data_IF_820574386368
#
_entry.id   IF_820574386368
#
_cell.length_a   1.000
_cell.length_b   1.000
_cell.length_c   1.000
_cell.angle_alpha   90.00
_cell.angle_beta   90.00
_cell.angle_gamma   90.00
#
_symmetry.space_group_name_H-M   'P 1'
#
loop_
_entity.id
_entity.type
_entity.pdbx_description
1 polymer ?
#
# COMPACT_ATOMS: atom_id res chain seq x y z
N UNK A 1 8.58 -22.79 5.12
CA UNK A 1 7.33 -22.50 4.87
C UNK A 1 6.91 -20.97 4.75
N UNK A 2 7.08 -20.55 3.62
CA UNK A 2 7.36 -19.16 3.04
C UNK A 2 6.12 -18.80 1.97
N UNK A 3 5.48 -17.29 1.68
CA UNK A 3 4.78 -16.92 0.52
C UNK A 3 6.16 -16.44 -0.57
N UNK A 4 6.00 -16.57 -1.67
CA UNK A 4 7.00 -16.34 -2.46
C UNK A 4 5.82 -15.49 -3.81
N UNK A 5 6.48 -14.62 -4.67
CA UNK A 5 6.50 -14.28 -5.53
C UNK A 5 7.85 -14.45 -6.33
N UNK A 6 7.91 -14.17 -7.80
CA UNK A 6 9.53 -14.39 -8.51
C UNK A 6 8.98 -13.90 -9.96
N UNK A 7 9.72 -13.24 -10.59
CA UNK A 7 9.90 -12.74 -11.89
C UNK A 7 10.38 -14.78 -13.07
N UNK A 8 9.48 -14.41 -13.87
CA UNK A 8 9.57 -15.39 -14.92
C UNK A 8 9.57 -16.86 -14.99
N UNK A 9 8.74 -16.84 -13.54
CA UNK A 9 8.35 -18.61 -13.52
C UNK A 9 7.42 -18.87 -14.16
N UNK A 10 7.50 -19.86 -15.45
CA UNK A 10 6.84 -20.64 -15.63
C UNK A 10 6.83 -21.44 -16.40
N UNK A 11 6.24 -22.98 -16.56
CA UNK A 11 6.13 -24.31 -16.66
C UNK A 11 5.15 -24.74 -17.35
N UNK A 12 5.08 -25.87 -18.31
CA UNK A 12 3.90 -26.65 -18.75
C UNK A 12 3.90 -27.77 -17.85
N UNK A 13 1.99 -27.96 -17.67
CA UNK A 13 1.68 -29.24 -17.31
C UNK A 13 1.39 -30.39 -18.06
N UNK A 14 0.87 -31.61 -18.41
CA UNK A 14 0.19 -32.16 -18.95
C UNK A 14 -0.77 -33.15 -17.52
N UNK A 15 -0.85 -32.55 -16.69
CA UNK A 15 -1.88 -33.31 -15.67
C UNK A 15 -3.56 -33.01 -16.51
N UNK A 16 -4.11 -34.17 -16.22
CA UNK A 16 -5.88 -34.26 -16.25
C UNK A 16 -6.24 -33.73 -15.48
N UNK A 17 -7.92 -32.96 -15.36
CA UNK A 17 -8.64 -32.68 -14.22
C UNK A 17 -8.50 -31.82 -13.38
N UNK A 18 -8.43 -31.74 -12.41
CA UNK A 18 -8.75 -30.63 -11.33
C UNK A 18 -7.66 -30.63 -9.70
N UNK A 19 -6.91 -32.15 -9.88
CA UNK A 19 -5.93 -32.12 -9.23
C UNK A 19 -4.29 -31.35 -8.99
N UNK A 20 -4.20 -31.41 -7.99
CA UNK A 20 -2.29 -31.36 -7.56
C UNK A 20 -1.32 -31.62 -9.29
N UNK A 21 -0.89 -30.40 -9.48
CA UNK A 21 -0.41 -30.75 -11.12
C UNK A 21 1.29 -30.98 -10.84
N UNK A 22 1.80 -31.49 -11.76
CA UNK A 22 2.88 -32.18 -11.98
C UNK A 22 3.48 -31.12 -13.22
N UNK A 23 4.85 -30.41 -12.17
CA UNK A 23 5.25 -28.64 -13.21
C UNK A 23 6.46 -29.77 -14.16
N UNK A 24 6.44 -29.08 -15.20
CA UNK A 24 6.61 -30.52 -16.72
C UNK A 24 8.29 -29.78 -17.19
N UNK A 25 8.49 -28.44 -16.18
CA UNK A 25 9.85 -27.95 -16.75
C UNK A 25 9.58 -26.85 -17.72
N UNK A 26 10.71 -25.67 -17.34
CA UNK A 26 10.41 -24.05 -17.78
C UNK A 26 10.37 -24.23 -19.21
N UNK A 27 9.08 -23.04 -19.53
CA UNK A 27 9.03 -22.80 -21.08
C UNK A 27 10.12 -22.03 -21.80
N UNK A 28 10.42 -21.83 -22.68
CA UNK A 28 11.82 -21.05 -23.75
C UNK A 28 11.40 -19.58 -23.07
N UNK A 29 13.00 -19.21 -22.47
CA UNK A 29 13.37 -17.70 -21.72
C UNK A 29 12.44 -17.79 -20.21
N UNK A 30 12.07 -18.72 -19.77
CA UNK A 30 11.75 -18.70 -18.36
C UNK A 30 12.31 -19.46 -17.40
N UNK A 31 12.43 -19.41 -16.26
CA UNK A 31 13.43 -20.33 -15.31
C UNK A 31 12.07 -21.37 -14.62
N UNK A 32 12.14 -22.04 -13.90
CA UNK A 32 11.46 -23.77 -12.86
C UNK A 32 10.84 -22.59 -11.59
N UNK A 33 9.91 -23.82 -10.84
CA UNK A 33 9.28 -23.70 -9.87
C UNK A 33 10.20 -23.50 -8.91
N UNK A 34 10.87 -24.87 -9.04
CA UNK A 34 11.63 -25.36 -8.50
C UNK A 34 12.87 -24.47 -8.00
N UNK A 35 13.19 -23.84 -8.99
CA UNK A 35 14.59 -22.94 -8.71
C UNK A 35 14.53 -21.64 -7.99
N UNK A 36 12.62 -21.52 -7.33
CA UNK A 36 12.70 -20.50 -7.00
C UNK A 36 12.06 -20.48 -5.75
N UNK A 37 11.07 -21.60 -5.63
CA UNK A 37 10.43 -21.90 -4.10
C UNK A 37 10.76 -23.47 -3.83
N UNK A 38 10.62 -23.98 -2.45
CA UNK A 38 11.30 -24.54 -1.52
C UNK A 38 9.86 -25.17 -1.04
N UNK A 39 10.28 -26.26 -0.23
CA UNK A 39 9.48 -27.20 -0.39
C UNK A 39 8.38 -26.94 1.05
N UNK A 40 6.90 -26.74 0.52
CA UNK A 40 5.64 -26.24 1.31
C UNK A 40 5.46 -24.46 1.51
N UNK A 41 6.53 -23.89 0.24
CA UNK A 41 6.51 -22.61 0.37
C UNK A 41 5.20 -22.81 -0.70
N UNK A 42 4.46 -21.23 -0.55
CA UNK A 42 3.07 -20.97 -1.17
C UNK A 42 3.32 -19.57 -2.22
N UNK A 43 2.65 -19.73 -3.23
CA UNK A 43 2.84 -18.56 -4.01
C UNK A 43 1.37 -18.46 -5.10
N UNK A 44 1.08 -17.63 -5.49
CA UNK A 44 0.47 -16.85 -6.47
C UNK A 44 0.51 -17.31 -7.93
N UNK A 45 -0.26 -18.45 -8.50
CA UNK A 45 -0.61 -18.77 -9.83
C UNK A 45 -1.40 -18.37 -10.86
N UNK A 46 -0.88 -18.52 -11.90
CA UNK A 46 -1.89 -18.65 -13.12
C UNK A 46 -2.01 -19.48 -14.03
N UNK A 47 -2.72 -20.67 -14.23
CA UNK A 47 -2.77 -21.42 -14.94
C UNK A 47 -3.65 -21.64 -15.93
N UNK A 48 -3.47 -21.51 -17.18
CA UNK A 48 -4.53 -21.82 -18.65
C UNK A 48 -4.39 -22.91 -19.56
N UNK A 49 -5.06 -23.48 -19.57
CA UNK A 49 -5.30 -24.56 -20.83
C UNK A 49 -6.30 -24.00 -22.11
N UNK A 50 -6.26 -24.13 -22.97
CA UNK A 50 -6.53 -22.79 -24.61
C UNK A 50 -7.44 -21.99 -23.53
N UNK A 51 -9.28 -22.41 -23.39
CA UNK A 51 -9.81 -21.17 -23.31
C UNK A 51 -10.33 -20.71 -21.51
N UNK A 52 -9.59 -21.68 -20.67
CA UNK A 52 -9.98 -22.27 -19.36
C UNK A 52 -8.76 -21.26 -19.09
N UNK A 53 -8.68 -20.73 -17.46
CA UNK A 53 -7.98 -20.26 -16.92
C UNK A 53 -8.82 -20.35 -15.45
N UNK A 54 -7.42 -20.11 -14.34
CA UNK A 54 -7.21 -19.83 -13.24
C UNK A 54 -6.36 -18.88 -12.24
N UNK A 55 -7.05 -18.18 -11.52
CA UNK A 55 -5.45 -17.21 -10.71
C UNK A 55 -5.82 -17.78 -9.30
N UNK A 56 -4.97 -18.47 -8.58
CA UNK A 56 -5.09 -19.12 -7.14
C UNK A 56 -3.65 -19.28 -6.46
N UNK A 57 -4.07 -19.61 -4.91
CA UNK A 57 -3.07 -19.81 -4.14
C UNK A 57 -2.26 -21.19 -4.12
N UNK A 58 -1.33 -21.16 -4.53
CA UNK A 58 -0.75 -22.83 -4.73
C UNK A 58 0.42 -22.93 -3.66
N UNK A 59 0.14 -24.14 -3.80
CA UNK A 59 1.24 -24.99 -2.30
C UNK A 59 2.60 -25.90 -3.04
N UNK A 60 3.68 -25.61 -3.20
CA UNK A 60 5.00 -26.77 -3.85
C UNK A 60 5.17 -27.81 -3.56
N UNK A 61 5.63 -28.75 -3.96
CA UNK A 61 6.27 -29.71 -2.80
C UNK A 61 7.23 -30.19 -3.81
N UNK A 62 8.43 -30.33 -3.61
CA UNK A 62 9.38 -30.41 -4.00
C UNK A 62 9.65 -32.08 -4.24
N UNK A 63 9.52 -32.82 -3.74
CA UNK A 63 9.72 -34.35 -3.62
C UNK A 63 9.14 -34.80 -4.65
N UNK A 64 7.37 -34.18 -5.31
CA UNK A 64 7.02 -34.60 -6.58
C UNK A 64 7.34 -33.72 -7.69
N UNK A 65 7.99 -32.35 -7.32
CA UNK A 65 7.68 -31.43 -8.12
C UNK A 65 6.61 -31.05 -8.57
N UNK A 66 5.18 -30.60 -7.76
CA UNK A 66 3.99 -30.42 -7.94
C UNK A 66 3.35 -29.05 -7.29
N UNK A 67 2.73 -28.91 -7.82
CA UNK A 67 1.83 -27.84 -7.13
C UNK A 67 0.44 -28.34 -6.83
N UNK A 68 -0.01 -27.92 -5.71
CA UNK A 68 -0.85 -28.10 -4.85
C UNK A 68 -2.62 -27.53 -5.06
N UNK A 69 -3.11 -27.46 -5.83
CA UNK A 69 -4.38 -26.74 -6.20
C UNK A 69 -5.46 -26.85 -5.07
N UNK A 70 -6.51 -25.56 -4.32
CA UNK A 70 -7.38 -25.95 -3.73
C UNK A 70 -8.64 -25.46 -4.28
N UNK A 71 -10.12 -25.78 -4.19
CA UNK A 71 -10.84 -24.76 -4.69
C UNK A 71 -11.11 -23.46 -3.98
N UNK A 72 -10.72 -23.38 -2.25
CA UNK A 72 -10.54 -22.38 -1.44
C UNK A 72 -9.75 -21.37 -1.74
N UNK A 73 -8.55 -21.71 -2.44
CA UNK A 73 -7.60 -20.85 -2.84
C UNK A 73 -7.87 -20.51 -4.67
N UNK A 74 -8.88 -20.50 -5.32
CA UNK A 74 -8.81 -20.23 -6.51
C UNK A 74 -9.95 -18.41 -5.96
N UNK A 75 -8.92 -17.63 -6.71
CA UNK A 75 -9.47 -16.46 -6.29
C UNK A 75 -10.13 -15.85 -8.00
N UNK A 76 -9.87 -16.15 -8.90
CA UNK A 76 -10.75 -15.84 -10.22
C UNK A 76 -10.33 -17.24 -11.07
N UNK A 77 -11.92 -17.55 -11.58
CA UNK A 77 -11.29 -18.85 -13.00
C UNK A 77 -12.61 -18.79 -13.68
N UNK A 78 -12.72 -19.55 -14.79
CA UNK A 78 -13.59 -19.64 -15.75
C UNK A 78 -14.49 -20.86 -15.55
N UNK A 79 -14.32 -21.48 -13.91
CA UNK A 79 -15.27 -22.52 -13.37
C UNK A 79 -16.15 -21.79 -12.62
N UNK A 80 -16.68 -20.85 -12.32
CA UNK A 80 -17.22 -20.06 -11.37
C UNK A 80 -16.39 -20.04 -9.91
N UNK A 81 -15.59 -19.99 -10.31
CA UNK A 81 -13.73 -19.48 -9.17
C UNK A 81 -13.90 -20.63 -8.42
N UNK A 82 -13.62 -21.57 -8.96
CA UNK A 82 -13.79 -23.29 -8.49
C UNK A 82 -12.11 -23.77 -9.30
N UNK A 83 -11.39 -24.92 -9.35
CA UNK A 83 -10.68 -25.22 -10.11
C UNK A 83 -10.93 -25.70 -11.75
N UNK A 84 -10.43 -25.11 -12.04
CA UNK A 84 -10.60 -25.73 -13.73
C UNK A 84 -10.02 -26.81 -14.04
N UNK A 85 -10.83 -27.97 -14.93
CA UNK A 85 -10.51 -29.43 -14.97
C UNK A 85 -10.11 -28.82 -16.56
N UNK A 86 -8.50 -29.74 -16.07
CA UNK A 86 -7.37 -29.47 -17.55
C UNK A 86 -7.53 -31.44 -18.01
N UNK A 87 -7.12 -30.28 -19.78
CA UNK A 87 -7.52 -30.77 -20.57
C UNK A 87 -6.21 -32.12 -20.54
N UNK A 88 -5.03 -32.00 -20.25
CA UNK A 88 -4.07 -33.18 -20.20
C UNK A 88 -3.29 -32.45 -21.50
N UNK A 89 -3.74 -31.89 -22.39
CA UNK A 89 -2.89 -31.41 -23.08
C UNK A 89 -2.18 -29.99 -23.22
N UNK A 90 -1.31 -30.13 -22.96
CA UNK A 90 -0.24 -29.14 -22.07
C UNK A 90 -0.60 -28.07 -21.49
N UNK A 91 -0.91 -27.40 -20.77
CA UNK A 91 -1.01 -26.31 -20.04
C UNK A 91 -0.46 -25.79 -18.93
N UNK A 92 -0.15 -24.41 -19.66
CA UNK A 92 0.85 -22.99 -18.84
C UNK A 92 0.70 -22.79 -17.58
N UNK A 93 1.13 -22.80 -16.87
CA UNK A 93 1.58 -22.52 -15.11
C UNK A 93 2.65 -21.47 -15.25
N UNK A 94 2.05 -20.54 -14.20
CA UNK A 94 3.29 -19.37 -14.12
C UNK A 94 2.88 -18.87 -12.81
N UNK A 95 3.92 -18.46 -11.95
CA UNK A 95 4.02 -17.60 -10.84
C UNK A 95 3.40 -16.03 -10.70
N UNK A 96 2.50 -15.67 -10.82
CA UNK A 96 1.73 -14.34 -11.14
C UNK A 96 1.32 -13.29 -9.76
N UNK A 97 1.11 -12.05 -9.95
CA UNK A 97 0.54 -10.96 -9.13
C UNK A 97 -0.61 -11.07 -9.48
N UNK A 98 -1.91 -11.20 -8.65
CA UNK A 98 -2.94 -11.40 -8.67
C UNK A 98 -3.63 -9.92 -8.68
N UNK A 99 -5.02 -9.11 -9.25
CA UNK A 99 -5.14 -8.23 -9.25
C UNK A 99 -5.95 -7.92 -7.49
N UNK A 100 -6.31 -9.11 -7.39
CA UNK A 100 -7.07 -8.93 -5.63
C UNK A 100 -6.69 -9.11 -5.05
N UNK A 101 -4.98 -8.89 -4.93
CA UNK A 101 -3.86 -9.19 -3.94
C UNK A 101 -2.84 -7.97 -3.91
N UNK A 102 -3.21 -7.28 -5.41
CA UNK A 102 -2.09 -6.30 -5.83
C UNK A 102 -1.91 -4.70 -4.99
N UNK A 103 -1.31 -3.98 -4.65
CA UNK A 103 -1.09 -3.45 -4.22
C UNK A 103 -0.65 -2.26 -4.85
N UNK A 104 -1.26 -1.41 -5.06
CA UNK A 104 -0.92 -0.38 -6.43
C UNK A 104 -1.14 1.39 -6.13
N UNK A 105 -0.39 2.57 -7.06
CA UNK A 105 -0.87 3.67 -6.68
C UNK A 105 -2.00 3.94 -7.80
N UNK A 106 -3.00 4.48 -7.26
CA UNK A 106 -4.06 4.95 -8.26
C UNK A 106 -4.00 6.22 -8.98
N UNK A 107 -4.69 6.68 -10.10
CA UNK A 107 -3.84 7.63 -10.51
C UNK A 107 -3.67 9.10 -10.14
N UNK A 108 -3.74 9.27 -8.84
CA UNK A 108 -3.22 10.52 -8.48
C UNK A 108 -2.26 10.32 -7.82
N UNK A 109 -1.81 9.18 -7.34
CA UNK A 109 -0.15 8.47 -6.93
C UNK A 109 -0.58 7.94 -5.43
N UNK A 110 -1.87 7.75 -4.77
CA UNK A 110 -2.30 7.09 -3.64
C UNK A 110 -2.43 5.85 -3.43
N UNK A 111 -1.76 5.66 -2.33
CA UNK A 111 -1.74 4.02 -1.97
C UNK A 111 -3.25 3.22 -2.17
N UNK A 112 -3.83 2.40 -2.88
CA UNK A 112 -5.25 1.67 -2.39
C UNK A 112 -4.41 0.23 -2.08
N UNK A 113 -5.49 0.15 -1.30
CA UNK A 113 -5.34 -1.53 -0.23
C UNK A 113 -6.84 -1.80 -0.22
N UNK A 114 -7.44 -2.63 -1.01
CA UNK A 114 -8.79 -3.05 -0.90
C UNK A 114 -9.55 -1.70 -1.49
N UNK A 115 -10.47 -1.37 -0.86
CA UNK A 115 -11.38 -0.19 -0.64
C UNK A 115 -10.93 1.10 -0.24
N UNK A 116 -10.00 0.51 0.57
CA UNK A 116 -9.44 1.58 1.44
C UNK A 116 -7.75 2.29 0.74
N UNK A 117 -7.96 4.07 0.43
CA UNK A 117 -7.16 4.70 0.11
C UNK A 117 -6.12 5.19 1.07
N UNK A 118 -5.13 4.88 1.43
CA UNK A 118 -4.22 5.09 2.29
C UNK A 118 -3.37 6.68 1.55
N UNK A 119 -3.85 7.77 1.95
CA UNK A 119 -2.81 8.84 1.62
C UNK A 119 -1.60 9.18 2.45
N UNK A 120 -0.63 9.42 1.57
CA UNK A 120 0.98 9.29 1.61
C UNK A 120 0.66 10.93 3.12
N UNK A 121 0.84 10.43 3.93
CA UNK A 121 0.65 10.91 4.99
C UNK A 121 2.43 11.70 5.92
N UNK A 122 2.23 12.74 5.16
CA UNK A 122 3.79 13.44 5.46
C UNK A 122 3.56 14.48 6.42
N UNK A 123 4.64 14.50 7.20
CA UNK A 123 5.03 15.70 8.50
C UNK A 123 6.29 16.51 7.46
N UNK A 124 6.16 17.89 7.62
CA UNK A 124 6.79 18.96 7.38
C UNK A 124 7.25 19.56 8.87
N UNK A 125 8.81 19.97 8.98
CA UNK A 125 9.03 20.63 9.83
C UNK A 125 9.90 21.99 9.51
N UNK A 126 9.34 23.05 10.06
CA UNK A 126 9.40 24.22 10.19
C UNK A 126 9.87 25.40 10.94
N UNK A 127 11.59 25.68 10.59
CA UNK A 127 12.11 26.75 11.71
C UNK A 127 11.86 28.68 11.29
N UNK A 128 11.87 28.62 12.20
CA UNK A 128 11.85 30.16 12.24
C UNK A 128 12.95 30.70 13.45
N UNK A 129 13.27 31.42 13.18
CA UNK A 129 14.53 32.59 14.49
C UNK A 129 13.75 33.97 14.53
N UNK A 130 13.51 34.24 15.05
CA UNK A 130 12.79 35.72 15.89
C UNK A 130 14.10 36.45 16.13
N UNK A 131 13.94 37.63 14.69
CA UNK A 131 14.90 38.87 14.76
C UNK A 131 14.36 40.11 15.43
N UNK A 132 12.82 40.18 15.62
CA UNK A 132 12.57 41.51 16.21
C UNK A 132 12.63 41.13 17.38
N UNK A 133 12.27 42.40 18.18
CA UNK A 133 12.56 42.25 19.50
C UNK A 133 11.43 41.39 20.48
N UNK A 134 10.19 41.61 19.65
CA UNK A 134 8.96 40.61 19.72
C UNK A 134 8.31 40.27 18.78
N UNK A 135 8.15 39.02 18.26
CA UNK A 135 6.98 38.27 17.17
C UNK A 135 5.93 37.55 18.01
N UNK A 136 4.64 37.41 17.06
CA UNK A 136 3.62 36.95 17.85
C UNK A 136 3.04 36.23 16.69
N UNK A 137 2.94 36.26 15.59
CA UNK A 137 2.77 35.82 14.16
C UNK A 137 4.14 34.97 13.39
N UNK A 138 4.09 33.79 13.07
CA UNK A 138 4.70 32.88 12.20
C UNK A 138 4.12 32.56 11.14
N UNK A 139 4.63 32.91 9.66
CA UNK A 139 4.04 32.66 8.05
C UNK A 139 4.72 33.05 6.79
N UNK A 140 4.92 32.08 6.00
CA UNK A 140 5.78 32.35 5.23
C UNK A 140 6.67 31.43 4.80
N UNK A 141 7.52 31.82 4.25
CA UNK A 141 8.97 31.43 4.57
C UNK A 141 9.78 30.70 5.95
N UNK A 142 10.13 29.69 6.47
CA UNK A 142 11.38 29.48 6.95
C UNK A 142 12.60 29.89 6.88
N UNK A 143 13.46 29.73 7.93
CA UNK A 143 15.05 30.09 7.70
C UNK A 143 15.40 28.90 7.04
N UNK A 144 14.99 28.00 6.15
CA UNK A 144 15.38 26.61 5.19
C UNK A 144 14.91 27.38 3.74
N UNK A 145 14.26 28.24 3.68
CA UNK A 145 12.87 28.76 2.63
C UNK A 145 11.81 27.90 2.49
N UNK A 146 11.62 26.93 3.51
CA UNK A 146 10.13 26.36 2.97
C UNK A 146 8.95 26.98 3.46
N UNK A 147 7.98 27.00 2.93
CA UNK A 147 6.53 27.87 3.10
C UNK A 147 5.84 27.33 3.95
N UNK A 148 5.67 27.45 5.33
CA UNK A 148 4.61 27.24 6.05
C UNK A 148 3.22 26.58 5.62
N UNK A 149 2.97 25.36 5.62
CA UNK A 149 1.35 24.96 5.29
C UNK A 149 1.43 23.68 6.32
N UNK A 150 -0.30 23.45 6.35
CA UNK A 150 -0.47 23.09 7.42
C UNK A 150 -2.14 22.86 7.08
N UNK A 151 -2.75 21.30 7.25
CA UNK A 151 -4.03 21.70 7.28
C UNK A 151 -4.50 21.20 8.17
N UNK A 152 -6.20 22.08 8.64
CA UNK A 152 -6.75 22.26 9.43
C UNK A 152 -5.62 23.44 11.08
N UNK A 153 -5.74 22.10 11.77
CA UNK A 153 -5.06 22.48 13.22
C UNK A 153 -3.89 21.26 13.44
N UNK A 154 -4.02 20.82 12.86
CA UNK A 154 -2.62 19.72 12.76
C UNK A 154 -1.15 19.91 12.67
N UNK A 155 -0.75 20.47 13.67
CA UNK A 155 0.39 21.51 13.82
C UNK A 155 0.64 21.34 15.16
N UNK A 156 2.25 20.69 15.57
CA UNK A 156 2.77 20.97 16.96
C UNK A 156 3.85 22.19 17.12
N UNK A 157 3.66 22.77 17.81
CA UNK A 157 4.64 24.37 17.55
C UNK A 157 5.34 24.10 19.16
N UNK A 158 6.69 24.61 18.96
CA UNK A 158 7.72 24.61 19.88
C UNK A 158 8.10 25.78 20.15
N UNK A 159 8.42 26.28 21.29
CA UNK A 159 8.89 27.45 21.42
C UNK A 159 10.46 27.41 22.77
N UNK A 160 11.55 27.28 21.75
CA UNK A 160 13.06 26.69 22.40
C UNK A 160 13.06 25.38 23.04
N UNK A 161 12.25 24.47 22.26
CA UNK A 161 11.81 23.07 22.53
C UNK A 161 10.68 22.48 23.33
N UNK A 162 10.20 24.16 23.87
CA UNK A 162 9.02 23.23 24.72
C UNK A 162 7.70 23.23 23.98
N UNK A 163 6.75 22.38 23.88
CA UNK A 163 5.57 22.39 22.86
C UNK A 163 4.54 23.10 23.67
N UNK A 164 4.20 23.88 22.83
CA UNK A 164 3.35 24.81 23.17
C UNK A 164 1.81 24.17 23.07
N UNK A 165 0.82 24.73 23.70
CA UNK A 165 -0.72 23.86 23.86
C UNK A 165 -1.70 24.92 22.94
N UNK A 166 -2.33 24.16 22.04
CA UNK A 166 -3.11 25.07 21.55
C UNK A 166 -4.66 25.10 22.47
N UNK A 167 -4.97 23.59 23.03
CA UNK A 167 -5.62 23.67 24.01
C UNK A 167 -5.50 24.90 25.22
N UNK A 168 -4.91 25.18 25.81
CA UNK A 168 -4.25 26.39 26.64
C UNK A 168 -4.35 27.77 25.75
N UNK A 169 -4.77 27.65 25.23
CA UNK A 169 -4.31 28.93 24.23
C UNK A 169 -2.75 29.59 23.72
N UNK A 170 -1.90 28.89 24.60
CA UNK A 170 -0.49 29.51 24.04
C UNK A 170 -0.27 29.60 22.72
N UNK A 171 -1.19 29.31 21.45
CA UNK A 171 -1.13 29.55 20.00
C UNK A 171 -2.62 29.36 19.64
N UNK A 172 -2.63 30.06 18.18
CA UNK A 172 -3.72 29.85 17.44
C UNK A 172 -2.99 29.57 15.95
N UNK A 173 -3.91 29.47 15.34
CA UNK A 173 -3.78 29.06 13.66
C UNK A 173 -4.47 29.58 12.91
N UNK A 174 -4.06 30.25 11.75
CA UNK A 174 -5.33 30.68 10.79
C UNK A 174 -4.81 30.40 9.22
N UNK A 175 -5.94 30.59 8.51
CA UNK A 175 -5.67 29.94 6.80
C UNK A 175 -4.92 29.01 6.71
N UNK A 176 -4.51 28.49 7.64
CA UNK A 176 -3.23 26.84 7.03
C UNK A 176 -1.61 27.61 6.89
N UNK A 177 -1.72 28.26 6.92
CA UNK A 177 -0.59 28.81 6.93
C UNK A 177 0.35 30.31 8.16
N UNK A 178 -0.54 30.14 9.54
CA UNK A 178 0.06 31.20 10.07
C UNK A 178 -0.05 30.49 11.14
N UNK A 179 0.53 30.56 12.51
CA UNK A 179 0.83 30.22 13.49
C UNK A 179 1.07 31.67 14.24
N UNK A 180 0.30 31.77 15.37
CA UNK A 180 -0.03 32.92 16.38
C UNK A 180 0.16 32.34 17.45
N UNK A 181 1.67 32.74 18.31
CA UNK A 181 1.76 31.93 19.84
C UNK A 181 1.46 33.80 20.76
N UNK A 182 1.13 33.40 22.07
CA UNK A 182 0.54 33.78 23.31
C UNK A 182 1.45 33.54 24.36
N UNK A 183 2.08 33.78 24.90
CA UNK A 183 3.17 35.09 24.57
C UNK A 183 3.52 35.64 23.57
N UNK A 184 4.20 36.39 22.95
CA UNK A 184 5.05 36.68 21.95
C UNK A 184 6.01 35.99 22.07
N UNK A 185 6.70 35.56 21.18
CA UNK A 185 8.49 34.67 21.01
C UNK A 185 9.81 36.41 21.37
N UNK A 186 10.59 36.08 22.17
CA UNK A 186 11.46 37.67 21.99
C UNK A 186 12.51 37.02 21.11
N UNK A 187 13.51 37.88 20.89
CA UNK A 187 14.27 38.27 20.09
C UNK A 187 14.79 36.88 20.22
N UNK A 188 15.80 36.34 19.36
CA UNK A 188 16.61 35.26 19.44
C UNK A 188 15.57 33.40 19.93
N UNK A 189 14.61 33.67 20.02
CA UNK A 189 13.94 32.73 20.34
C UNK A 189 13.87 31.90 19.00
N UNK A 190 13.60 30.52 19.07
CA UNK A 190 13.77 30.13 17.89
C UNK A 190 12.04 29.15 17.99
N UNK A 191 11.65 29.38 16.90
CA UNK A 191 10.06 28.36 16.96
C UNK A 191 10.23 27.38 15.85
N UNK A 192 10.01 25.90 16.40
CA UNK A 192 10.08 25.38 15.45
C UNK A 192 8.60 24.52 15.52
N UNK A 193 8.06 24.47 13.76
CA UNK A 193 7.41 23.87 13.61
C UNK A 193 7.22 22.39 13.11
N UNK A 194 5.68 21.31 13.77
CA UNK A 194 5.70 20.32 12.86
C UNK A 194 4.38 20.39 12.85
N UNK A 195 4.14 20.30 11.14
CA UNK A 195 2.76 20.67 10.37
C UNK A 195 2.88 19.08 9.49
N UNK A 196 1.38 18.58 10.02
CA UNK A 196 0.70 17.15 9.31
C UNK A 196 -0.31 17.78 8.11
N UNK A 197 -0.27 17.20 7.45
CA UNK A 197 -1.17 16.89 6.84
C UNK A 197 -2.35 16.26 6.84
N UNK A 198 -3.47 16.61 6.74
CA UNK A 198 -4.43 15.38 7.51
C UNK A 198 -5.49 15.00 6.03
N UNK A 199 -5.33 13.82 6.19
CA UNK A 199 -6.53 12.83 5.69
C UNK A 199 -7.98 13.81 5.49
N UNK A 200 -8.42 14.27 4.11
CA UNK A 200 -9.84 15.04 4.05
C UNK A 200 -10.57 14.33 4.64
N UNK A 201 -11.83 14.64 5.53
CA UNK A 201 -12.57 13.75 6.11
C UNK A 201 -13.69 13.88 4.29
N UNK A 202 -13.31 14.17 3.65
CA UNK A 202 -14.34 13.98 2.47
C UNK A 202 -13.71 12.89 1.85
N UNK A 203 -12.62 11.92 2.33
CA UNK A 203 -11.60 10.61 2.06
C UNK A 203 -12.28 9.44 2.45
N UNK A 204 -12.55 9.95 3.90
CA UNK A 204 -12.91 8.85 4.92
C UNK A 204 -14.59 8.56 5.37
N UNK A 205 -15.63 8.99 4.36
CA UNK A 205 -16.89 9.28 4.44
C UNK A 205 -17.59 8.84 3.81
N UNK A 206 -16.93 8.72 2.14
CA UNK A 206 -16.84 8.12 0.84
C UNK A 206 -16.74 7.09 1.17
N UNK A 207 -15.50 6.32 1.69
CA UNK A 207 -15.57 4.72 2.12
C UNK A 207 -17.04 4.25 3.01
N UNK A 208 -17.05 5.08 3.85
CA UNK A 208 -18.12 4.31 4.58
C UNK A 208 -19.81 4.34 4.17
N UNK A 209 -19.96 5.34 3.20
CA UNK A 209 -20.91 5.53 2.03
C UNK A 209 -20.40 4.18 0.62
N UNK A 210 -20.15 4.06 0.30
CA UNK A 210 -19.58 2.80 -0.61
C UNK A 210 -20.01 1.54 0.17
N UNK A 211 -20.03 1.43 1.67
CA UNK A 211 -19.84 0.39 1.78
C UNK A 211 -21.09 -0.24 2.60
N UNK A 212 -22.23 0.94 2.38
CA UNK A 212 -23.56 0.76 2.89
C UNK A 212 -24.52 0.89 1.58
N UNK A 213 -24.28 0.74 0.49
CA UNK A 213 -24.45 1.05 -0.85
C UNK A 213 -24.64 -0.58 -1.47
N UNK A 214 -23.62 -1.47 -0.88
CA UNK A 214 -23.56 -2.76 -1.38
C UNK A 214 -24.24 -3.87 -0.65
N UNK A 215 -24.67 -3.49 0.36
CA UNK A 215 -25.55 -4.53 1.48
C UNK A 215 -27.20 -3.58 1.41
N UNK A 216 -27.44 -3.77 0.70
CA UNK A 216 -29.03 -2.73 0.03
C UNK A 216 -29.75 -3.86 -0.46
#
# INVERSE_FOLDING_TARGET
>A
MAFKVADRVKESTTTSGTGNITLGGAQNGFVTFSSVLSNGDTTYYTISDGNNWEVGLGTYNSSGNTLTRTDANVLQSTNSDNRISLSGSAADVFITLPADKAVFLNTSGDLVVGSQTFLNATSQRFSYLVSSSTQAAFTGADAAGSTLNFTGSLIDVYLNGVRLSKQQGDFTVTGGHTVTISPAANQNDIVEMVAFNVFTDSELVDDALALSVALG
#
